data_IF_946720127926
#
_entry.id   IF_946720127926
#
_cell.length_a   1.000
_cell.length_b   1.000
_cell.length_c   1.000
_cell.angle_alpha   90.00
_cell.angle_beta   90.00
_cell.angle_gamma   90.00
#
_symmetry.space_group_name_H-M   'P 1'
#
loop_
_entity.id
_entity.type
_entity.pdbx_description
1 polymer ?
#
# COMPACT_ATOMS: atom_id res chain seq x y z
N UNK A 1 -26.02 -16.80 25.15
CA UNK A 1 -24.82 -17.52 26.62
C UNK A 1 -25.22 -19.01 26.07
N UNK A 2 -23.77 -19.66 25.97
CA UNK A 2 -23.80 -21.20 26.77
C UNK A 2 -24.76 -21.35 27.60
N UNK A 3 -25.52 -22.62 27.50
CA UNK A 3 -26.41 -23.23 28.23
C UNK A 3 -26.08 -23.41 29.70
N UNK A 4 -24.95 -23.90 30.29
CA UNK A 4 -24.33 -23.95 31.54
C UNK A 4 -24.01 -22.52 32.21
N UNK A 5 -24.04 -21.84 31.79
CA UNK A 5 -23.46 -20.64 32.27
C UNK A 5 -22.39 -19.97 32.33
N UNK A 6 -21.19 -20.67 31.96
CA UNK A 6 -19.88 -21.00 31.91
C UNK A 6 -19.46 -19.48 31.09
N UNK A 7 -18.46 -18.95 31.28
CA UNK A 7 -18.43 -17.16 30.59
C UNK A 7 -16.83 -18.23 29.67
N UNK A 8 -16.75 -18.21 28.42
CA UNK A 8 -16.23 -18.61 27.21
C UNK A 8 -15.06 -17.97 27.35
N UNK A 9 -13.96 -18.53 27.19
CA UNK A 9 -12.68 -17.79 27.02
C UNK A 9 -12.44 -16.98 25.87
N UNK A 10 -13.09 -16.19 25.46
CA UNK A 10 -12.98 -15.45 24.19
C UNK A 10 -11.77 -14.84 23.90
N UNK A 11 -10.88 -14.77 25.01
CA UNK A 11 -9.65 -14.34 24.96
C UNK A 11 -8.81 -14.20 23.87
N UNK A 12 -8.52 -15.96 23.09
CA UNK A 12 -8.41 -16.41 22.06
C UNK A 12 -8.65 -16.12 20.93
N UNK A 13 -9.91 -16.23 20.70
CA UNK A 13 -10.50 -15.74 19.57
C UNK A 13 -10.43 -14.06 19.09
N UNK A 14 -10.27 -13.58 20.31
CA UNK A 14 -10.21 -12.01 20.10
C UNK A 14 -8.74 -11.70 19.59
N UNK A 15 -8.24 -12.17 19.86
CA UNK A 15 -6.25 -12.08 19.89
C UNK A 15 -6.39 -12.42 18.60
N UNK A 16 -6.77 -13.79 17.64
CA UNK A 16 -6.95 -14.13 16.52
C UNK A 16 -7.32 -12.73 15.59
N UNK A 17 -8.52 -12.51 15.87
CA UNK A 17 -8.96 -11.59 15.22
C UNK A 17 -8.28 -10.06 14.85
N UNK A 18 -7.55 -9.75 16.17
CA UNK A 18 -6.90 -8.58 15.68
C UNK A 18 -5.89 -9.03 15.12
N UNK A 19 -5.47 -10.31 15.58
CA UNK A 19 -4.05 -10.47 14.22
C UNK A 19 -4.70 -10.21 12.58
N UNK A 20 -5.73 -10.89 12.51
CA UNK A 20 -5.91 -10.94 11.20
C UNK A 20 -6.57 -9.13 10.46
N UNK A 21 -7.11 -8.69 11.92
CA UNK A 21 -7.12 -7.56 11.04
C UNK A 21 -6.18 -6.34 10.87
N UNK A 22 -5.20 -6.64 11.78
CA UNK A 22 -3.95 -6.13 11.43
C UNK A 22 -3.14 -6.55 10.47
N UNK A 23 -3.35 -7.90 9.68
CA UNK A 23 -2.79 -7.95 8.72
C UNK A 23 -3.30 -8.00 7.40
N UNK A 24 -4.84 -7.54 7.50
CA UNK A 24 -5.81 -7.12 6.60
C UNK A 24 -5.37 -6.04 5.69
N UNK A 25 -5.27 -5.97 4.16
CA UNK A 25 -4.71 -4.74 3.14
C UNK A 25 -6.44 -4.24 2.99
N UNK A 26 -6.54 -3.15 2.86
CA UNK A 26 -7.77 -2.57 2.46
C UNK A 26 -8.28 -3.10 1.21
N UNK A 27 -9.86 -3.06 0.65
CA UNK A 27 -10.25 -4.28 -0.37
C UNK A 27 -9.95 -2.67 -1.67
N UNK A 28 -10.04 -1.61 -1.36
CA UNK A 28 -9.81 -0.74 -2.68
C UNK A 28 -8.15 -0.27 -2.44
N UNK A 29 -7.33 -1.08 -2.64
CA UNK A 29 -5.99 -1.01 -3.10
C UNK A 29 -5.74 -0.17 -4.34
N UNK A 30 -5.02 0.69 -4.62
CA UNK A 30 -4.75 1.03 -5.79
C UNK A 30 -3.91 0.68 -7.02
N UNK A 31 -4.70 0.80 -7.56
CA UNK A 31 -3.99 0.03 -9.39
C UNK A 31 -3.10 0.85 -9.71
N UNK A 32 -1.80 0.57 -9.62
CA UNK A 32 -0.59 1.19 -10.17
C UNK A 32 -0.19 0.57 -11.09
N UNK A 33 0.57 0.51 -12.97
CA UNK A 33 1.48 0.42 -13.63
C UNK A 33 2.72 -0.56 -13.08
N UNK A 34 3.01 -1.62 -13.23
CA UNK A 34 4.69 -2.24 -12.94
C UNK A 34 5.37 -1.35 -12.61
N UNK A 35 5.51 -0.55 -14.08
CA UNK A 35 6.87 0.44 -13.97
C UNK A 35 6.77 1.48 -12.87
N UNK A 36 5.55 2.16 -12.26
CA UNK A 36 5.49 2.84 -11.62
C UNK A 36 5.60 2.31 -10.18
N UNK A 37 5.30 0.77 -9.87
CA UNK A 37 5.34 0.36 -8.73
C UNK A 37 6.63 0.23 -8.45
N UNK A 38 7.74 -0.41 -9.26
CA UNK A 38 9.15 -0.59 -9.53
C UNK A 38 9.86 0.87 -9.16
N UNK A 39 9.44 2.15 -9.35
CA UNK A 39 10.21 3.50 -9.19
C UNK A 39 9.13 3.57 -8.21
N UNK A 40 8.36 3.08 -7.52
CA UNK A 40 7.62 3.32 -5.79
C UNK A 40 8.55 2.38 -5.06
N UNK A 41 9.09 1.74 -5.46
CA UNK A 41 10.12 0.35 -4.83
C UNK A 41 11.38 1.00 -4.29
N UNK A 42 11.63 1.41 -5.24
CA UNK A 42 12.77 2.21 -5.74
C UNK A 42 13.01 3.29 -4.39
N UNK A 43 11.90 4.23 -4.97
CA UNK A 43 11.90 5.62 -3.91
C UNK A 43 11.78 5.42 -2.56
N UNK A 44 11.02 4.21 -2.17
CA UNK A 44 10.75 4.37 -1.05
C UNK A 44 11.61 4.17 -0.01
N UNK A 45 12.37 4.90 0.92
CA UNK A 45 13.17 4.36 1.71
C UNK A 45 14.63 5.36 1.47
N UNK A 46 14.89 5.67 0.17
CA UNK A 46 15.89 6.98 -0.44
C UNK A 46 15.13 8.14 -0.21
N UNK A 47 13.97 8.50 -0.54
CA UNK A 47 13.34 9.94 -0.59
C UNK A 47 11.89 9.92 0.20
N UNK A 48 10.99 10.89 0.48
CA UNK A 48 9.94 11.42 0.90
C UNK A 48 8.72 11.28 -0.55
N UNK A 49 8.08 11.28 -0.35
CA UNK A 49 6.84 11.55 -1.35
C UNK A 49 6.88 12.73 -2.12
N UNK A 50 7.39 13.88 -1.14
CA UNK A 50 7.41 15.47 -1.99
C UNK A 50 8.39 15.36 -2.99
N UNK A 51 9.11 14.64 -2.72
CA UNK A 51 10.76 14.44 -3.56
C UNK A 51 10.31 13.92 -4.75
N UNK A 52 9.27 12.75 -4.63
CA UNK A 52 9.38 12.25 -5.84
C UNK A 52 8.06 12.91 -7.20
N UNK A 53 7.09 13.56 -6.15
CA UNK A 53 6.22 14.60 -6.63
C UNK A 53 6.64 15.64 -6.95
N UNK A 54 8.10 16.55 -6.72
CA UNK A 54 8.73 17.59 -7.51
C UNK A 54 9.31 17.13 -8.36
N UNK A 55 9.99 15.75 -8.61
CA UNK A 55 10.74 15.28 -9.95
C UNK A 55 9.81 14.85 -10.68
N UNK A 56 8.62 14.63 -10.31
CA UNK A 56 7.90 14.46 -11.47
C UNK A 56 7.49 16.06 -12.42
N UNK A 57 6.75 16.71 -11.42
CA UNK A 57 6.73 18.07 -11.93
C UNK A 57 7.54 18.81 -12.46
N UNK A 58 8.88 18.85 -12.15
CA UNK A 58 9.52 19.93 -12.58
C UNK A 58 10.95 19.23 -13.50
N UNK A 59 10.73 18.08 -13.50
CA UNK A 59 12.04 16.87 -14.15
C UNK A 59 11.98 17.23 -15.17
N UNK A 60 13.34 17.35 -15.62
CA UNK A 60 13.93 17.91 -17.27
C UNK A 60 14.02 16.97 -18.09
N UNK A 61 13.44 15.57 -18.19
CA UNK A 61 13.23 14.82 -18.67
C UNK A 61 11.65 14.52 -18.06
N UNK A 62 10.29 14.23 -18.78
CA UNK A 62 9.36 13.37 -18.58
C UNK A 62 9.32 12.04 -19.11
N UNK A 63 9.68 11.08 -18.00
CA UNK A 63 9.52 9.88 -18.54
C UNK A 63 8.17 9.04 -18.10
N UNK A 64 7.46 8.23 -19.17
CA UNK A 64 6.39 7.30 -18.64
C UNK A 64 5.86 7.26 -17.26
N UNK A 65 6.96 6.82 -16.39
CA UNK A 65 6.06 6.41 -15.00
C UNK A 65 5.94 8.03 -14.65
N UNK A 66 6.74 9.03 -14.67
CA UNK A 66 6.24 10.67 -14.37
C UNK A 66 5.06 10.88 -14.62
N UNK A 67 5.18 10.49 -15.75
CA UNK A 67 3.95 11.49 -16.58
C UNK A 67 2.76 10.57 -16.13
N UNK A 68 2.53 9.45 -15.96
CA UNK A 68 1.73 8.17 -14.82
C UNK A 68 1.88 9.47 -13.46
N UNK A 69 2.26 9.77 -12.64
CA UNK A 69 2.44 10.25 -11.62
C UNK A 69 1.46 11.36 -11.32
N UNK A 70 2.09 12.42 -12.13
CA UNK A 70 1.24 13.91 -12.64
C UNK A 70 -0.59 13.53 -12.82
N UNK A 71 -0.57 12.48 -13.64
CA UNK A 71 -1.89 12.32 -13.98
C UNK A 71 -2.38 11.55 -12.57
N UNK A 72 -2.21 10.93 -11.99
CA UNK A 72 -2.61 10.01 -11.48
C UNK A 72 -2.15 10.19 -9.59
N UNK A 73 -1.72 11.36 -9.28
CA UNK A 73 -1.09 11.72 -7.93
C UNK A 73 -1.46 11.36 -6.92
N UNK A 74 -3.03 11.21 -6.72
CA UNK A 74 -3.59 10.80 -5.55
C UNK A 74 -3.32 9.49 -5.07
N UNK A 75 -3.88 8.50 -6.51
CA UNK A 75 -3.32 6.96 -6.51
C UNK A 75 -2.19 6.55 -6.41
N UNK A 76 -0.66 7.14 -6.72
CA UNK A 76 0.23 7.13 -6.02
C UNK A 76 0.28 7.46 -4.99
N UNK A 77 0.16 8.11 -4.33
CA UNK A 77 -0.10 9.27 -3.00
C UNK A 77 -1.06 7.74 -1.95
N UNK A 78 -1.77 7.16 -2.52
CA UNK A 78 -2.45 6.08 -1.74
C UNK A 78 -1.36 4.92 -1.48
N UNK A 79 -0.76 4.61 -2.60
CA UNK A 79 -0.06 3.35 -2.64
C UNK A 79 1.41 3.55 -2.11
N UNK A 80 1.56 4.68 -1.88
CA UNK A 80 2.86 5.26 -1.32
C UNK A 80 2.84 5.26 0.67
N UNK A 81 1.33 5.66 0.47
CA UNK A 81 1.23 5.88 2.10
C UNK A 81 0.51 4.40 2.81
N UNK A 82 0.18 3.15 2.08
CA UNK A 82 -0.16 1.99 1.98
C UNK A 82 0.81 1.47 2.27
N UNK A 83 2.02 1.57 1.34
CA UNK A 83 3.20 0.90 1.00
C UNK A 83 2.66 -0.57 0.77
N UNK A 84 1.46 -0.60 -0.19
CA UNK A 84 0.59 -1.72 -0.87
C UNK A 84 -0.29 -1.14 -1.87
N UNK A 85 0.03 -1.61 -3.12
CA UNK A 85 -0.72 -1.63 -4.30
C UNK A 85 -1.28 -2.79 -5.13
N UNK A 86 -2.00 -2.87 -6.30
CA UNK A 86 -2.48 -4.13 -7.45
C UNK A 86 -1.26 -3.63 -8.51
N UNK A 87 -0.62 -4.41 -8.99
CA UNK A 87 -0.32 -4.51 -10.52
C UNK A 87 -1.20 -4.15 -11.67
N UNK A 88 -1.47 -3.08 -12.66
CA UNK A 88 -2.44 -3.25 -13.23
C UNK A 88 -2.21 -4.65 -14.41
N UNK A 89 -0.96 -4.88 -14.55
CA UNK A 89 -0.89 -5.93 -16.33
C UNK A 89 -1.45 -7.49 -15.59
N UNK A 90 -1.06 -7.38 -14.44
CA UNK A 90 -0.86 -9.09 -13.60
C UNK A 90 -2.08 -9.10 -12.95
N UNK A 91 -2.87 -8.34 -11.91
CA UNK A 91 -3.56 -8.00 -10.59
C UNK A 91 -2.72 -8.55 -9.47
N UNK A 92 -1.22 -8.68 -9.45
CA UNK A 92 -0.44 -9.02 -8.32
C UNK A 92 -0.04 -8.05 -7.34
N UNK A 93 -0.70 -8.35 -6.04
CA UNK A 93 -0.77 -7.68 -4.89
C UNK A 93 0.86 -7.75 -4.47
N UNK A 94 1.12 -5.83 -4.29
CA UNK A 94 3.04 -5.72 -3.54
C UNK A 94 2.42 -4.78 -2.61
N UNK A 95 3.39 -5.77 -1.73
CA UNK A 95 3.22 -4.95 -0.49
C UNK A 95 4.89 -4.86 0.18
N UNK A 96 5.27 -3.19 0.71
CA UNK A 96 6.54 -3.00 1.27
C UNK A 96 6.51 -3.40 2.79
N UNK A 97 7.23 -4.29 2.64
CA UNK A 97 7.45 -4.92 4.20
C UNK A 97 8.22 -3.66 4.97
N UNK A 98 7.39 -3.22 6.00
CA UNK A 98 7.98 -1.83 7.04
C UNK A 98 9.63 -2.22 7.34
N UNK A 99 10.42 -1.38 7.16
CA UNK A 99 11.73 -1.66 8.01
C UNK A 99 11.37 -1.07 8.89
N UNK A 100 11.79 -2.25 10.67
CA UNK A 100 11.42 -2.75 11.55
C UNK A 100 12.58 -1.73 12.58
#
# INVERSE_FOLDING_TARGET
>A
MPRDGSFEDWSESLSDYSARYAAALPDDLPVIPKVVGEMLQSAHGQTNLLGVLDTARNGHKVSEPLAWIIANQNTFATAWVLGAWRVEETGEIVKLEAEK
#
